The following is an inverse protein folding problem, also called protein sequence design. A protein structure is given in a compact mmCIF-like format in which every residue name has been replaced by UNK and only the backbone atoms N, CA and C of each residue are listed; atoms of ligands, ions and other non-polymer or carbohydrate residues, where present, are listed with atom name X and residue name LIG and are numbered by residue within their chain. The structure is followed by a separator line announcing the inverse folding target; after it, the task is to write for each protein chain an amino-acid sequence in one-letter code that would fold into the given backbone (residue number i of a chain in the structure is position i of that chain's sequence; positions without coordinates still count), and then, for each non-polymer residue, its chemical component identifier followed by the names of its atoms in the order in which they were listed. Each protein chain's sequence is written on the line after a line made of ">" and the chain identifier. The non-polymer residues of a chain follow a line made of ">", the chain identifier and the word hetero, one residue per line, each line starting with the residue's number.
data_IF_259659875958
#
_entry.id   IF_259659875958
#
_cell.length_a   1.000
_cell.length_b   1.000
_cell.length_c   1.000
_cell.angle_alpha   90.00
_cell.angle_beta   90.00
_cell.angle_gamma   90.00
#
_symmetry.space_group_name_H-M   'P 1'
#
loop_
_entity.id
_entity.type
_entity.pdbx_description
1 polymer ?
#
# COMPACT_ATOMS: atom_id res chain seq x y z
N UNK A 1 11.72 28.05 -15.03
CA UNK A 1 13.18 28.61 -14.48
C UNK A 1 13.72 27.49 -13.06
N UNK A 2 14.24 26.33 -13.37
CA UNK A 2 15.73 27.12 -12.38
C UNK A 2 15.71 26.43 -11.14
N UNK A 3 16.41 25.78 -9.97
CA UNK A 3 17.53 25.02 -10.28
C UNK A 3 17.38 24.48 -9.17
N UNK A 4 17.38 22.95 -9.41
CA UNK A 4 18.24 22.19 -8.60
C UNK A 4 20.00 22.39 -8.24
N UNK A 5 21.06 21.32 -7.54
CA UNK A 5 21.94 21.94 -6.81
C UNK A 5 21.88 22.46 -5.53
N UNK A 6 22.11 21.43 -4.09
CA UNK A 6 22.78 21.62 -3.06
C UNK A 6 23.41 19.98 -3.23
N UNK A 7 24.42 19.63 -3.47
CA UNK A 7 25.08 18.14 -3.18
C UNK A 7 26.00 18.44 -1.58
N UNK A 8 26.07 17.35 -0.95
CA UNK A 8 27.36 16.52 -0.64
C UNK A 8 28.59 17.37 0.07
N UNK A 9 28.57 17.02 1.62
CA UNK A 9 29.70 16.70 1.91
C UNK A 9 29.70 15.69 3.15
N UNK A 10 29.20 14.44 2.68
CA UNK A 10 29.42 13.06 3.90
C UNK A 10 31.32 12.59 3.68
N UNK A 11 32.22 12.83 4.96
CA UNK A 11 33.28 12.85 5.27
C UNK A 11 33.53 11.82 6.71
N UNK A 12 33.74 10.49 5.62
CA UNK A 12 34.41 9.03 6.43
C UNK A 12 34.72 9.22 7.89
N UNK A 13 34.15 8.29 8.54
CA UNK A 13 35.04 7.25 9.11
C UNK A 13 34.43 6.56 10.18
N UNK A 14 34.09 5.53 9.47
CA UNK A 14 33.59 4.21 10.58
C UNK A 14 33.74 2.74 9.93
N UNK A 15 34.72 2.65 10.30
CA UNK A 15 35.38 1.00 10.23
C UNK A 15 34.76 -0.04 10.77
N UNK A 16 33.99 -1.38 10.13
CA UNK A 16 33.61 -2.49 10.57
C UNK A 16 34.20 -3.73 10.50
N UNK A 17 35.08 -4.42 11.65
CA UNK A 17 35.52 -5.25 11.71
C UNK A 17 34.87 -6.53 11.17
N UNK A 18 35.44 -7.17 9.96
CA UNK A 18 35.59 -8.48 9.41
C UNK A 18 34.70 -9.60 10.58
N UNK A 19 33.95 -10.22 10.11
CA UNK A 19 33.51 -11.16 10.81
C UNK A 19 33.47 -12.47 9.52
N UNK A 20 34.23 -12.92 9.29
CA UNK A 20 34.42 -14.23 8.50
C UNK A 20 33.53 -15.03 8.33
N UNK A 21 32.58 -15.52 7.54
CA UNK A 21 31.95 -17.03 6.92
C UNK A 21 32.30 -17.13 5.96
N UNK A 22 33.28 -17.74 5.14
CA UNK A 22 33.73 -18.65 4.30
C UNK A 22 33.18 -19.91 4.33
N UNK A 23 32.30 -20.11 3.05
CA UNK A 23 32.11 -21.25 2.27
C UNK A 23 30.57 -21.21 1.72
N UNK A 24 30.20 -21.43 0.47
CA UNK A 24 31.20 -21.33 -0.70
C UNK A 24 30.21 -21.34 -1.85
N UNK A 25 30.34 -20.88 -3.07
CA UNK A 25 29.84 -20.98 -4.25
C UNK A 25 28.74 -21.85 -4.84
N UNK A 26 28.17 -21.21 -5.29
CA UNK A 26 27.37 -20.89 -6.52
C UNK A 26 26.99 -19.89 -6.69
N UNK A 27 26.96 -18.71 -6.95
CA UNK A 27 26.72 -17.75 -7.98
C UNK A 27 27.82 -17.69 -9.62
N UNK A 28 27.11 -18.00 -10.92
CA UNK A 28 27.66 -17.41 -11.50
C UNK A 28 27.84 -15.63 -11.55
N UNK A 29 28.90 -15.60 -11.37
CA UNK A 29 29.62 -13.96 -11.47
C UNK A 29 29.39 -14.23 -13.08
N UNK A 30 28.89 -13.33 -13.91
CA UNK A 30 29.79 -12.50 -15.46
C UNK A 30 31.29 -12.93 -15.32
N UNK A 31 31.71 -13.58 -15.78
CA UNK A 31 33.45 -13.46 -16.07
C UNK A 31 33.12 -12.22 -16.73
N UNK A 32 33.86 -11.52 -16.46
CA UNK A 32 34.49 -10.52 -17.34
C UNK A 32 34.80 -10.81 -19.19
N UNK A 33 33.84 -10.44 -19.69
CA UNK A 33 33.54 -10.87 -21.15
C UNK A 33 34.46 -9.38 -21.89
N UNK A 34 35.38 -9.46 -22.68
CA UNK A 34 35.41 -8.33 -23.17
C UNK A 34 34.59 -7.29 -23.85
N UNK A 35 34.85 -5.86 -24.22
CA UNK A 35 33.38 -5.69 -24.33
C UNK A 35 33.17 -5.58 -25.81
N UNK A 36 32.07 -7.00 -26.32
CA UNK A 36 31.68 -7.01 -27.52
C UNK A 36 31.29 -5.02 -27.82
N UNK A 37 32.01 -4.94 -28.92
CA UNK A 37 31.61 -4.00 -28.99
C UNK A 37 30.57 -3.44 -30.67
N UNK A 38 29.72 -3.95 -30.24
CA UNK A 38 27.78 -4.36 -30.74
C UNK A 38 26.94 -4.69 -29.52
N UNK A 39 27.08 -4.04 -28.86
CA UNK A 39 25.97 -3.77 -27.87
C UNK A 39 24.74 -3.02 -28.82
N UNK A 40 23.91 -4.24 -29.04
CA UNK A 40 22.77 -4.00 -30.11
C UNK A 40 21.92 -2.25 -29.92
N UNK A 41 21.94 -1.62 -30.46
CA UNK A 41 21.89 -0.20 -30.74
C UNK A 41 20.06 0.15 -29.95
N UNK A 42 19.57 -1.59 -30.36
CA UNK A 42 18.30 -1.09 -29.80
C UNK A 42 18.61 -1.61 -28.26
N UNK A 43 18.92 -2.34 -27.62
CA UNK A 43 19.28 -2.26 -26.12
C UNK A 43 19.78 -0.99 -25.18
N UNK A 44 20.44 -0.71 -26.10
CA UNK A 44 21.16 1.21 -25.70
C UNK A 44 19.63 1.98 -25.59
N UNK A 45 19.08 1.84 -27.32
CA UNK A 45 17.54 3.05 -27.06
C UNK A 45 16.62 2.75 -25.65
N UNK A 46 16.75 1.56 -24.87
CA UNK A 46 15.88 1.39 -23.62
C UNK A 46 16.39 2.31 -22.44
N UNK A 47 17.44 2.71 -22.52
CA UNK A 47 18.08 3.64 -21.40
C UNK A 47 18.15 4.95 -22.17
N UNK A 48 18.37 5.04 -23.15
CA UNK A 48 18.10 6.40 -24.07
C UNK A 48 17.01 7.18 -23.60
N UNK A 49 15.85 6.61 -23.77
CA UNK A 49 14.22 6.71 -23.44
C UNK A 49 14.16 6.69 -21.82
N UNK A 50 14.47 6.20 -21.35
CA UNK A 50 14.88 6.11 -19.75
C UNK A 50 15.47 7.88 -19.03
N UNK A 51 16.19 7.99 -19.60
CA UNK A 51 17.21 9.20 -19.23
C UNK A 51 16.09 10.37 -20.17
N UNK A 52 15.67 10.52 -21.04
CA UNK A 52 15.25 11.20 -21.84
C UNK A 52 13.56 11.60 -21.46
N UNK A 53 12.84 10.77 -20.77
CA UNK A 53 11.68 11.50 -20.09
C UNK A 53 12.29 11.77 -18.39
N UNK A 54 13.60 11.19 -17.63
CA UNK A 54 13.65 11.83 -16.14
C UNK A 54 14.30 12.57 -16.46
N UNK A 55 14.57 13.50 -17.41
CA UNK A 55 15.36 14.75 -17.70
C UNK A 55 14.08 16.08 -18.64
N UNK A 56 13.49 15.48 -18.85
CA UNK A 56 12.37 15.82 -19.57
C UNK A 56 12.36 16.73 -21.17
N UNK A 57 13.65 15.51 -21.68
CA UNK A 57 13.74 15.91 -22.76
C UNK A 57 12.63 15.50 -23.97
N UNK A 58 11.72 15.75 -23.98
CA UNK A 58 10.33 15.63 -24.99
C UNK A 58 10.88 15.15 -26.42
N UNK A 59 11.77 16.36 -27.28
CA UNK A 59 12.19 16.42 -28.61
C UNK A 59 12.70 15.03 -29.04
N UNK A 60 13.63 14.86 -28.18
CA UNK A 60 14.65 13.46 -28.33
C UNK A 60 13.85 12.38 -27.88
N UNK A 61 12.71 12.19 -26.91
CA UNK A 61 12.39 10.97 -26.50
C UNK A 61 11.59 10.60 -27.72
N UNK A 62 10.93 11.42 -28.71
CA UNK A 62 9.81 11.47 -29.75
C UNK A 62 10.24 10.84 -30.97
N UNK A 63 11.67 11.23 -31.15
CA UNK A 63 12.75 10.37 -31.84
C UNK A 63 13.23 9.05 -31.51
N UNK A 64 13.54 8.61 -30.47
CA UNK A 64 13.69 7.46 -29.67
C UNK A 64 12.69 6.38 -29.42
N UNK A 65 11.10 7.15 -29.35
CA UNK A 65 10.45 6.17 -29.68
C UNK A 65 9.91 5.66 -30.85
N UNK A 66 10.33 6.60 -32.05
CA UNK A 66 10.32 6.62 -33.45
C UNK A 66 10.93 5.11 -34.55
N UNK A 67 12.15 5.08 -33.18
CA UNK A 67 13.16 3.75 -34.00
C UNK A 67 12.95 2.42 -32.79
N UNK A 68 11.64 2.72 -32.13
CA UNK A 68 11.93 1.32 -31.02
C UNK A 68 11.34 -0.05 -31.58
N UNK A 69 10.86 -0.98 -30.72
CA UNK A 69 10.99 -2.27 -30.98
C UNK A 69 8.67 -2.02 -31.09
N UNK A 70 8.33 -2.93 -31.50
CA UNK A 70 6.67 -3.04 -31.44
C UNK A 70 6.73 -3.28 -29.78
N UNK A 71 7.17 -4.18 -29.04
CA UNK A 71 6.86 -4.55 -27.71
C UNK A 71 7.79 -2.78 -27.32
N UNK A 72 6.79 -2.11 -26.45
CA UNK A 72 8.25 -1.25 -25.36
C UNK A 72 8.48 -1.53 -24.24
N UNK A 73 9.61 -1.60 -23.95
CA UNK A 73 9.83 -1.70 -22.61
C UNK A 73 9.24 -1.20 -21.38
N UNK A 74 9.09 -1.36 -20.49
CA UNK A 74 9.03 -0.64 -19.31
C UNK A 74 8.92 0.95 -19.14
N UNK A 75 10.08 1.52 -19.63
CA UNK A 75 10.51 2.53 -19.36
C UNK A 75 10.57 3.42 -21.19
N UNK A 76 10.16 2.58 -21.88
CA UNK A 76 9.33 3.07 -23.30
C UNK A 76 8.30 3.18 -23.07
N UNK A 77 7.37 2.17 -22.72
CA UNK A 77 6.05 2.16 -22.33
C UNK A 77 5.42 3.33 -21.38
N UNK A 78 6.27 3.96 -20.39
CA UNK A 78 6.34 5.05 -19.60
C UNK A 78 6.43 6.61 -20.58
N UNK A 79 7.35 6.69 -21.23
CA UNK A 79 7.66 7.71 -22.52
C UNK A 79 6.72 7.71 -22.87
N UNK A 80 6.25 6.46 -24.04
CA UNK A 80 4.69 6.72 -24.79
C UNK A 80 3.33 7.08 -23.85
N UNK A 81 3.23 6.89 -22.55
CA UNK A 81 2.01 7.26 -22.01
C UNK A 81 2.50 8.83 -21.74
N UNK A 82 4.01 9.54 -21.36
CA UNK A 82 4.13 10.64 -20.95
C UNK A 82 3.71 11.72 -22.10
N UNK A 83 4.13 11.07 -23.23
CA UNK A 83 3.61 12.07 -24.84
C UNK A 83 2.14 11.96 -24.92
N UNK A 84 1.54 10.99 -24.56
CA UNK A 84 -0.18 11.00 -25.14
C UNK A 84 -0.37 11.94 -24.12
N UNK A 85 -0.57 11.83 -22.70
CA UNK A 85 -0.56 12.85 -21.75
C UNK A 85 -0.64 14.52 -21.86
N UNK A 86 0.90 14.15 -22.34
CA UNK A 86 1.09 16.06 -23.41
C UNK A 86 0.37 16.05 -24.20
N UNK A 87 -0.06 15.28 -24.98
CA UNK A 87 -0.96 15.60 -26.08
C UNK A 87 -2.06 15.46 -25.97
N UNK A 88 -2.68 15.51 -24.50
CA UNK A 88 -3.97 15.21 -24.10
C UNK A 88 -5.29 14.41 -24.79
N UNK A 89 -4.41 13.14 -24.90
CA UNK A 89 -5.16 11.86 -25.85
C UNK A 89 -5.60 10.96 -25.02
N UNK A 90 -6.71 11.05 -24.04
CA UNK A 90 -7.29 10.41 -23.76
C UNK A 90 -7.36 8.76 -23.76
N UNK A 91 -7.91 8.77 -24.92
CA UNK A 91 -8.24 7.19 -25.22
C UNK A 91 -6.63 6.39 -25.61
N UNK A 92 -5.62 7.25 -26.24
CA UNK A 92 -4.19 6.27 -26.48
C UNK A 92 -3.42 6.07 -25.52
N UNK A 93 -3.41 7.14 -24.13
CA UNK A 93 -3.09 7.04 -23.07
C UNK A 93 -4.03 5.69 -22.11
N UNK A 94 -5.40 5.35 -21.77
CA UNK A 94 -5.95 4.31 -21.65
C UNK A 94 -5.27 3.28 -22.15
N UNK A 95 -5.38 3.04 -23.27
CA UNK A 95 -4.88 1.70 -24.19
C UNK A 95 -3.57 1.71 -23.50
N UNK A 96 -2.82 2.52 -23.34
CA UNK A 96 -1.41 2.79 -23.52
C UNK A 96 -0.69 1.73 -22.02
N UNK A 97 -1.78 2.45 -21.13
CA UNK A 97 -1.57 2.17 -19.89
C UNK A 97 -2.12 0.85 -19.23
N UNK A 98 -3.53 0.22 -20.39
CA UNK A 98 -4.00 -1.05 -19.44
C UNK A 98 -2.44 -2.02 -20.19
N UNK A 99 -2.14 -1.78 -21.30
CA UNK A 99 -0.97 -2.91 -21.69
C UNK A 99 0.06 -3.27 -21.21
N UNK A 100 0.84 -1.65 -20.38
CA UNK A 100 1.81 -2.10 -19.43
C UNK A 100 1.68 -2.51 -18.20
N UNK A 101 0.08 -1.99 -17.42
CA UNK A 101 -0.44 -2.62 -16.87
C UNK A 101 -0.31 -4.12 -16.64
N UNK A 102 -0.85 -5.15 -17.84
CA UNK A 102 -0.98 -6.39 -18.06
C UNK A 102 0.66 -6.87 -18.31
N UNK A 103 1.58 -6.35 -18.78
CA UNK A 103 2.97 -6.55 -18.93
C UNK A 103 3.58 -6.69 -17.50
N UNK A 104 3.21 -5.63 -16.79
CA UNK A 104 3.54 -6.07 -15.22
C UNK A 104 2.99 -6.90 -14.32
N UNK A 105 2.13 -7.41 -14.47
CA UNK A 105 1.11 -8.59 -13.85
C UNK A 105 2.06 -9.83 -14.41
N UNK A 106 1.81 -10.14 -15.50
CA UNK A 106 2.53 -11.23 -16.13
C UNK A 106 4.22 -11.60 -15.68
N UNK A 107 4.75 -10.00 -15.60
CA UNK A 107 6.50 -10.24 -14.99
C UNK A 107 5.84 -10.55 -13.33
N UNK A 108 5.02 -10.06 -12.72
CA UNK A 108 4.92 -10.24 -11.09
C UNK A 108 4.44 -11.64 -11.24
N UNK A 109 3.53 -12.57 -12.02
CA UNK A 109 3.28 -13.97 -11.87
C UNK A 109 4.64 -14.81 -11.63
N UNK A 110 5.03 -14.78 -12.63
CA UNK A 110 6.17 -15.22 -13.08
C UNK A 110 7.58 -15.12 -12.12
N UNK A 111 8.00 -14.21 -11.25
CA UNK A 111 8.51 -13.96 -10.09
C UNK A 111 8.12 -14.52 -9.08
N UNK A 112 6.77 -14.56 -8.99
CA UNK A 112 6.12 -15.01 -7.70
C UNK A 112 6.64 -16.71 -7.79
N UNK A 113 6.67 -17.44 -9.27
CA UNK A 113 6.85 -18.89 -8.86
C UNK A 113 8.09 -19.21 -8.44
N UNK A 114 9.13 -18.61 -7.76
CA UNK A 114 10.75 -18.97 -7.79
C UNK A 114 11.01 -18.83 -6.39
N UNK A 115 11.66 -19.23 -6.38
CA UNK A 115 12.06 -19.46 -5.08
C UNK A 115 13.31 -17.90 -4.59
N UNK A 116 12.75 -17.01 -3.37
CA UNK A 116 13.22 -15.71 -3.65
C UNK A 116 11.90 -14.57 -3.98
N UNK A 117 10.77 -15.09 -4.37
CA UNK A 117 9.86 -14.89 -4.65
C UNK A 117 9.50 -13.20 -4.42
N UNK A 118 9.43 -12.76 -3.13
CA UNK A 118 9.45 -11.34 -2.76
C UNK A 118 10.55 -10.18 -3.34
N UNK A 119 11.93 -11.01 -3.53
CA UNK A 119 12.66 -9.66 -3.70
C UNK A 119 12.74 -9.70 -5.26
N UNK A 120 12.53 -10.82 -6.09
CA UNK A 120 12.30 -10.57 -7.15
C UNK A 120 10.61 -9.80 -7.84
N UNK A 121 9.98 -10.19 -7.21
CA UNK A 121 8.76 -9.34 -7.33
C UNK A 121 8.78 -7.38 -6.75
N UNK A 122 9.50 -7.43 -5.95
CA UNK A 122 9.13 -6.08 -5.49
C UNK A 122 9.16 -4.91 -6.30
N UNK A 123 10.42 -4.96 -6.94
CA UNK A 123 10.14 -3.78 -8.28
C UNK A 123 9.25 -3.94 -9.12
N UNK A 124 8.16 -5.17 -9.46
CA UNK A 124 7.00 -5.35 -10.01
C UNK A 124 5.79 -4.26 -8.91
N UNK A 125 5.80 -4.92 -7.98
CA UNK A 125 4.91 -4.17 -6.73
C UNK A 125 4.75 -2.82 -6.97
N UNK A 126 6.47 -2.49 -6.78
CA UNK A 126 6.59 -0.94 -6.74
C UNK A 126 5.56 0.18 -7.98
N UNK A 127 6.19 -0.65 -9.22
CA UNK A 127 6.15 0.25 -10.04
C UNK A 127 4.41 -0.11 -10.58
N UNK A 128 3.53 -1.44 -9.89
CA UNK A 128 2.30 -0.87 -10.66
C UNK A 128 1.90 0.13 -9.64
N UNK A 129 2.67 0.18 -8.10
CA UNK A 129 1.88 1.50 -7.16
C UNK A 129 2.33 2.74 -7.41
N UNK A 130 2.89 2.65 -8.55
CA UNK A 130 2.96 4.26 -8.93
C UNK A 130 2.06 4.79 -9.74
N UNK A 131 1.51 3.45 -10.83
CA UNK A 131 0.20 4.15 -11.59
C UNK A 131 -1.38 3.78 -11.19
N UNK A 132 -1.40 3.11 -10.05
CA UNK A 132 -2.67 3.14 -8.88
C UNK A 132 -3.25 4.12 -8.94
N UNK A 133 -2.74 5.38 -8.71
CA UNK A 133 -3.05 6.65 -7.81
C UNK A 133 -3.42 7.36 -9.39
N UNK A 134 -3.08 6.90 -10.77
CA UNK A 134 -3.38 7.89 -11.65
C UNK A 134 -4.97 7.23 -12.47
N UNK A 135 -5.01 6.02 -12.24
CA UNK A 135 -6.51 5.44 -12.13
C UNK A 135 -7.79 5.36 -10.87
N UNK A 136 -7.44 6.51 -10.24
CA UNK A 136 -8.65 6.29 -9.30
C UNK A 136 -9.71 7.38 -9.56
N UNK A 137 -10.57 6.60 -9.94
CA UNK A 137 -11.75 6.23 -9.15
C UNK A 137 -12.84 5.72 -11.10
N UNK A 138 -13.03 5.47 -11.90
CA UNK A 138 -13.41 4.62 -12.61
C UNK A 138 -12.51 3.49 -12.91
N UNK A 139 -11.16 3.40 -13.34
CA UNK A 139 -10.46 1.91 -13.83
C UNK A 139 -10.37 0.91 -12.30
N UNK A 140 -10.28 1.41 -10.97
CA UNK A 140 -10.23 0.75 -9.91
C UNK A 140 -11.07 0.03 -10.14
N UNK A 141 -12.60 -0.15 -10.40
CA UNK A 141 -13.35 -1.41 -10.41
C UNK A 141 -13.43 -1.74 -11.54
N UNK A 142 -13.13 -1.26 -12.90
CA UNK A 142 -12.99 -2.28 -13.92
C UNK A 142 -11.43 -3.11 -13.92
N UNK A 143 -10.39 -2.60 -13.25
CA UNK A 143 -8.98 -3.78 -13.81
C UNK A 143 -9.36 -5.02 -12.10
N UNK A 144 -10.36 -4.75 -11.34
CA UNK A 144 -10.76 -5.64 -10.61
C UNK A 144 -11.84 -6.64 -11.61
N UNK A 145 -12.67 -5.75 -12.27
CA UNK A 145 -13.30 -6.53 -13.19
C UNK A 145 -12.59 -7.66 -13.98
N UNK A 146 -11.58 -6.75 -14.93
CA UNK A 146 -10.67 -7.71 -15.52
C UNK A 146 -9.73 -8.39 -14.92
N UNK A 147 -9.30 -8.62 -13.53
CA UNK A 147 -8.66 -9.82 -12.74
C UNK A 147 -9.40 -10.79 -12.33
N UNK A 148 -10.86 -10.81 -13.03
CA UNK A 148 -11.60 -12.28 -12.54
C UNK A 148 -11.87 -12.41 -11.10
N UNK A 149 -11.92 -11.04 -10.47
CA UNK A 149 -12.62 -11.12 -8.83
C UNK A 149 -13.38 -9.33 -9.10
N UNK A 150 -14.57 -10.02 -9.81
CA UNK A 150 -15.50 -9.77 -9.44
C UNK A 150 -16.66 -9.78 -8.56
N UNK A 151 -16.02 -8.29 -7.17
CA UNK A 151 -16.84 -8.90 -6.03
C UNK A 151 -18.52 -8.05 -6.58
N UNK A 152 -19.39 -9.49 -6.23
CA UNK A 152 -20.65 -9.11 -6.16
C UNK A 152 -21.39 -8.24 -5.36
N UNK A 153 -21.41 -6.62 -6.24
CA UNK A 153 -21.83 -6.04 -5.18
C UNK A 153 -23.50 -5.94 -4.42
N UNK A 154 -23.93 -7.33 -4.70
CA UNK A 154 -25.47 -7.45 -3.81
C UNK A 154 -25.08 -8.36 -3.11
N UNK A 155 -24.03 -9.63 -2.81
CA UNK A 155 -23.81 -9.87 -1.78
C UNK A 155 -23.24 -8.65 -1.04
N UNK A 156 -22.37 -7.98 -0.98
CA UNK A 156 -22.25 -6.72 -0.24
C UNK A 156 -23.25 -5.89 -0.15
N UNK A 157 -23.95 -5.51 -0.49
CA UNK A 157 -25.51 -5.04 0.18
C UNK A 157 -26.22 -5.34 1.07
N UNK A 158 -26.22 -6.71 1.01
CA UNK A 158 -26.92 -7.92 1.72
C UNK A 158 -26.30 -8.18 2.92
N UNK A 159 -24.52 -8.14 3.13
CA UNK A 159 -23.83 -8.22 3.91
C UNK A 159 -23.42 -6.98 5.32
N UNK A 160 -23.95 -5.54 4.44
CA UNK A 160 -23.69 -4.43 4.70
C UNK A 160 -24.97 -4.26 5.58
N UNK A 161 -26.28 -4.30 4.98
CA UNK A 161 -27.40 -4.64 5.58
C UNK A 161 -27.83 -5.59 7.29
N UNK A 162 -27.11 -6.99 6.88
CA UNK A 162 -27.10 -7.80 8.22
C UNK A 162 -26.25 -6.90 9.37
N UNK A 163 -25.08 -6.30 8.96
CA UNK A 163 -24.28 -5.71 9.68
C UNK A 163 -25.46 -4.18 10.47
N UNK A 164 -25.88 -4.05 9.19
CA UNK A 164 -26.48 -2.52 10.11
C UNK A 164 -27.42 -3.18 11.06
N UNK A 165 -28.28 -3.93 10.96
CA UNK A 165 -29.30 -4.99 11.83
C UNK A 165 -28.77 -4.95 13.28
N UNK A 166 -27.22 -5.37 13.38
CA UNK A 166 -26.32 -5.93 14.47
C UNK A 166 -25.97 -4.21 15.52
N UNK A 167 -26.29 -3.32 14.79
CA UNK A 167 -26.24 -2.25 15.54
C UNK A 167 -27.26 -2.02 16.61
N UNK A 168 -27.10 -1.91 17.98
CA UNK A 168 -27.75 -1.59 19.14
C UNK A 168 -28.08 -0.28 18.79
N UNK A 169 -29.67 -0.07 19.34
CA UNK A 169 -30.37 0.82 19.03
C UNK A 169 -30.51 1.97 19.74
N UNK A 170 -29.96 1.65 21.09
CA UNK A 170 -29.43 3.03 22.50
C UNK A 170 -28.23 2.99 22.24
N UNK A 171 -26.97 2.19 22.19
CA UNK A 171 -25.63 2.87 22.29
C UNK A 171 -25.50 2.49 21.33
N UNK A 172 -25.81 2.39 19.88
CA UNK A 172 -25.06 2.64 18.18
C UNK A 172 -23.52 1.44 18.72
N UNK A 173 -23.34 0.85 19.25
CA UNK A 173 -22.37 0.12 19.23
C UNK A 173 -22.46 -1.34 18.77
N UNK A 174 -21.66 -2.19 17.75
CA UNK A 174 -21.66 -3.50 17.58
C UNK A 174 -21.57 -4.41 18.49
N UNK A 175 -22.59 -5.51 18.64
CA UNK A 175 -22.46 -6.51 19.61
C UNK A 175 -21.36 -7.50 18.63
N UNK A 176 -20.50 -8.08 19.67
CA UNK A 176 -20.17 -9.16 18.87
C UNK A 176 -20.91 -10.80 18.58
N UNK A 177 -21.25 -10.96 17.35
CA UNK A 177 -22.36 -12.13 17.24
C UNK A 177 -21.07 -13.50 16.92
N UNK A 178 -21.24 -14.67 17.44
CA UNK A 178 -20.48 -15.50 17.13
C UNK A 178 -18.98 -15.76 18.09
N UNK A 179 -18.71 -17.50 17.64
CA UNK A 179 -17.27 -17.76 18.16
C UNK A 179 -16.69 -17.87 17.39
N UNK A 180 -15.77 -17.02 17.34
CA UNK A 180 -14.37 -17.07 16.57
C UNK A 180 -13.18 -18.38 17.10
N UNK A 181 -13.27 -19.29 16.48
CA UNK A 181 -11.89 -20.52 16.69
C UNK A 181 -10.42 -19.98 16.04
N UNK A 182 -10.05 -19.21 15.63
CA UNK A 182 -9.07 -19.18 15.32
C UNK A 182 -8.64 -17.18 15.92
N UNK A 183 -7.96 -17.59 16.96
CA UNK A 183 -8.03 -15.70 17.73
C UNK A 183 -6.70 -15.19 16.97
N UNK A 184 -5.97 -15.38 16.69
CA UNK A 184 -4.65 -14.81 15.97
C UNK A 184 -5.30 -14.10 14.79
N UNK A 185 -6.41 -13.82 14.59
CA UNK A 185 -7.07 -13.60 12.93
C UNK A 185 -7.56 -12.17 13.86
N UNK A 186 -8.06 -12.03 15.20
CA UNK A 186 -8.90 -11.21 15.79
C UNK A 186 -8.00 -9.70 16.06
N UNK A 187 -6.72 -10.05 16.12
CA UNK A 187 -5.75 -8.99 16.19
C UNK A 187 -5.87 -8.71 17.74
N UNK A 188 -6.04 -7.68 18.12
CA UNK A 188 -5.81 -7.18 19.86
C UNK A 188 -7.07 -6.71 20.25
N UNK A 189 -8.32 -7.30 18.96
CA UNK A 189 -9.97 -7.13 19.70
C UNK A 189 -9.88 -8.28 20.73
N UNK A 190 -9.69 -8.32 21.99
CA UNK A 190 -10.06 -8.68 22.92
C UNK A 190 -11.59 -9.26 23.01
N UNK A 191 -12.29 -10.14 22.87
CA UNK A 191 -13.72 -10.36 22.74
C UNK A 191 -14.63 -9.96 23.90
N UNK A 192 -14.55 -8.63 24.75
CA UNK A 192 -14.98 -8.25 25.47
C UNK A 192 -15.59 -6.64 25.66
N UNK A 193 -15.01 -6.03 24.00
CA UNK A 193 -14.69 -4.60 23.80
C UNK A 193 -15.91 -4.26 22.72
N UNK A 194 -17.06 -4.05 22.95
CA UNK A 194 -17.69 -3.66 21.84
C UNK A 194 -17.55 -2.73 20.95
N UNK A 195 -16.60 -1.56 21.74
CA UNK A 195 -16.16 0.07 21.55
C UNK A 195 -14.65 -0.55 20.05
N UNK A 196 -14.08 -1.64 20.63
CA UNK A 196 -13.25 -1.63 19.19
C UNK A 196 -13.43 -2.50 18.28
N UNK A 197 -14.44 -3.48 18.47
CA UNK A 197 -15.40 -3.87 16.95
C UNK A 197 -15.63 -2.92 16.34
N UNK A 198 -16.06 -1.53 16.94
CA UNK A 198 -17.08 -0.56 16.61
C UNK A 198 -16.26 0.06 16.01
N UNK A 199 -15.31 0.83 16.24
CA UNK A 199 -14.02 1.00 15.59
C UNK A 199 -13.45 0.61 14.41
N UNK A 200 -13.27 -0.49 14.84
CA UNK A 200 -13.13 -1.48 12.95
C UNK A 200 -14.34 -1.36 11.45
N UNK A 201 -15.42 -2.10 12.59
CA UNK A 201 -16.61 -1.71 12.10
C UNK A 201 -16.11 -0.26 10.89
N UNK A 202 -16.41 0.80 11.55
CA UNK A 202 -16.90 1.99 10.98
C UNK A 202 -16.12 2.25 10.51
N UNK A 203 -14.67 2.43 10.59
CA UNK A 203 -13.59 2.32 9.75
C UNK A 203 -13.85 1.46 8.24
N UNK A 204 -14.04 0.06 8.48
CA UNK A 204 -13.98 -0.46 7.39
C UNK A 204 -15.13 0.14 6.43
N UNK A 205 -16.53 0.50 7.01
CA UNK A 205 -17.70 0.80 6.35
C UNK A 205 -17.03 2.14 5.55
N UNK A 206 -16.29 3.56 6.14
CA UNK A 206 -15.53 4.35 5.78
C UNK A 206 -14.53 4.19 4.68
N UNK A 207 -13.35 3.17 4.66
CA UNK A 207 -12.97 2.88 3.24
C UNK A 207 -13.49 2.63 2.71
N UNK A 208 -14.41 2.07 2.42
CA UNK A 208 -15.57 1.61 1.52
C UNK A 208 -16.35 3.02 0.64
N UNK A 209 -16.27 4.01 1.25
CA UNK A 209 -16.76 5.18 0.68
C UNK A 209 -17.90 4.81 0.63
N UNK A 210 -18.44 4.95 2.07
CA UNK A 210 -19.73 5.15 2.45
C UNK A 210 -19.45 7.06 3.15
N UNK A 211 -20.54 7.50 2.87
CA UNK A 211 -21.09 8.64 3.18
C UNK A 211 -20.89 9.21 4.61
N UNK A 212 -20.27 10.23 4.75
CA UNK A 212 -19.48 10.76 6.72
C UNK A 212 -21.14 11.26 6.97
N UNK A 213 -22.14 11.61 6.33
CA UNK A 213 -23.51 11.92 6.71
C UNK A 213 -24.68 10.26 7.00
N UNK A 214 -23.92 9.60 6.98
CA UNK A 214 -24.41 8.40 7.37
C UNK A 214 -25.35 8.31 8.54
N UNK A 215 -26.20 7.76 9.33
CA UNK A 215 -26.88 7.95 10.58
C UNK A 215 -25.99 6.63 11.45
N UNK A 216 -25.59 5.69 10.18
CA UNK A 216 -24.49 4.51 11.01
C UNK A 216 -23.21 4.98 11.83
N UNK A 217 -22.75 5.80 10.99
CA UNK A 217 -21.45 6.72 11.38
C UNK A 217 -21.77 7.36 12.14
N UNK A 218 -22.72 8.43 12.45
CA UNK A 218 -23.53 9.19 13.52
C UNK A 218 -23.71 8.57 14.85
N UNK A 219 -24.10 6.97 14.90
CA UNK A 219 -24.08 6.34 15.88
C UNK A 219 -23.28 5.77 16.48
N UNK A 220 -22.06 5.58 15.42
CA UNK A 220 -21.10 4.66 16.37
C UNK A 220 -20.18 5.83 16.68
N UNK A 221 -20.31 6.88 16.36
CA UNK A 221 -19.06 8.04 16.79
C UNK A 221 -20.13 8.25 18.41
N UNK A 222 -21.38 7.89 18.36
CA UNK A 222 -21.52 8.36 19.98
C UNK A 222 -21.27 7.66 20.78
N UNK A 223 -21.24 6.18 20.39
CA UNK A 223 -20.47 4.86 20.80
C UNK A 223 -19.26 4.79 21.67
N UNK A 224 -18.09 5.51 20.32
CA UNK A 224 -17.01 5.29 20.46
C UNK A 224 -16.62 7.28 21.64
N UNK A 225 -17.39 8.31 21.39
CA UNK A 225 -17.14 8.89 22.17
C UNK A 225 -17.44 8.86 24.02
N UNK A 226 -18.45 7.71 23.82
CA UNK A 226 -19.12 7.64 25.64
C UNK A 226 -18.08 6.68 26.09
N UNK A 227 -17.25 5.64 25.29
CA UNK A 227 -15.99 5.10 26.02
C UNK A 227 -15.26 5.76 26.48
N UNK A 228 -14.71 5.32 27.88
CA UNK A 228 -13.73 6.10 28.47
C UNK A 228 -12.38 4.70 28.81
N UNK A 229 -12.49 3.90 27.79
CA UNK A 229 -11.06 2.86 28.42
C UNK A 229 -10.05 3.42 27.79
N UNK A 230 -8.91 3.91 28.60
CA UNK A 230 -7.62 3.89 28.43
C UNK A 230 -6.48 3.07 28.12
N UNK A 231 -7.12 1.73 27.12
CA UNK A 231 -6.32 1.16 26.42
C UNK A 231 -5.88 1.57 24.96
N UNK A 232 -4.76 1.60 25.40
CA UNK A 232 -3.99 1.75 24.10
C UNK A 232 -4.23 1.68 22.13
N UNK A 233 -4.45 0.29 22.16
CA UNK A 233 -5.33 -0.12 21.23
C UNK A 233 -6.50 0.13 21.05
N UNK A 234 -7.25 0.83 22.33
CA UNK A 234 -8.48 0.92 21.63
C UNK A 234 -8.72 2.36 21.26
N UNK A 235 -7.41 3.44 21.72
CA UNK A 235 -7.69 4.63 21.53
C UNK A 235 -7.06 4.80 20.11
N UNK A 236 -6.30 4.15 19.93
CA UNK A 236 -5.61 3.98 18.25
C UNK A 236 -6.76 3.58 17.33
N UNK A 237 -7.37 2.99 17.38
CA UNK A 237 -8.58 2.44 16.60
C UNK A 237 -9.65 3.02 16.84
N UNK A 238 -9.76 4.10 18.00
CA UNK A 238 -11.17 4.96 18.23
C UNK A 238 -10.86 6.09 17.13
N UNK A 239 -9.28 6.78 17.72
CA UNK A 239 -8.60 8.00 16.85
C UNK A 239 -8.88 7.82 14.99
N UNK A 240 -8.52 6.27 15.26
CA UNK A 240 -8.47 6.24 13.42
C UNK A 240 -9.19 6.20 12.96
N UNK A 241 -11.09 5.91 13.77
CA UNK A 241 -11.94 5.67 12.80
C UNK A 241 -12.72 7.14 13.24
N UNK A 242 -12.93 8.04 14.36
CA UNK A 242 -13.15 9.26 14.06
C UNK A 242 -12.39 10.06 13.22
N UNK A 243 -11.25 9.93 12.97
CA UNK A 243 -10.76 10.57 11.85
C UNK A 243 -10.63 10.92 10.38
N UNK A 244 -11.38 9.57 10.06
CA UNK A 244 -12.01 9.11 8.97
C UNK A 244 -13.21 9.85 9.03
N UNK A 245 -13.85 9.38 10.24
CA UNK A 245 -15.10 10.18 9.68
C UNK A 245 -14.90 12.03 10.29
N UNK A 246 -14.48 12.15 10.18
CA UNK A 246 -14.06 13.92 10.20
C UNK A 246 -14.58 14.31 11.72
N UNK A 247 -14.17 13.46 12.75
CA UNK A 247 -15.02 14.23 14.04
C UNK A 247 -14.00 14.54 14.94
N UNK A 248 -14.97 16.05 15.53
CA UNK A 248 -14.06 17.17 16.27
C UNK A 248 -13.42 16.27 17.15
N UNK A 249 -13.61 15.93 17.92
CA UNK A 249 -13.08 14.86 19.13
C UNK A 249 -11.70 13.80 18.35
N UNK A 250 -11.67 13.68 16.92
CA UNK A 250 -10.36 12.90 16.90
C UNK A 250 -9.08 13.55 17.18
N UNK A 251 -8.94 15.13 17.34
CA UNK A 251 -7.73 15.77 18.02
C UNK A 251 -7.55 15.78 19.18
N UNK A 252 -8.38 15.06 20.32
CA UNK A 252 -8.03 15.16 21.34
C UNK A 252 -8.42 13.60 22.09
N UNK A 253 -8.72 12.79 21.50
CA UNK A 253 -8.40 11.29 21.56
C UNK A 253 -6.58 11.17 20.97
N UNK A 254 -6.19 11.71 19.64
CA UNK A 254 -4.84 11.61 19.55
C UNK A 254 -4.12 12.06 20.36
N UNK A 255 -4.86 13.06 21.07
CA UNK A 255 -3.65 13.57 21.91
C UNK A 255 -3.42 12.81 23.09
N UNK A 256 -4.70 12.39 23.35
CA UNK A 256 -4.30 11.71 24.58
C UNK A 256 -3.31 10.21 24.28
N UNK A 257 -3.62 9.92 23.07
CA UNK A 257 -2.89 8.54 22.39
C UNK A 257 -1.27 9.01 22.31
N UNK A 258 -1.22 10.15 21.86
CA UNK A 258 0.22 10.85 22.01
C UNK A 258 0.97 11.01 23.20
N UNK A 259 0.29 11.09 24.38
CA UNK A 259 0.74 11.21 25.63
C UNK A 259 1.18 10.20 26.29
N UNK A 260 1.03 8.57 25.56
CA UNK A 260 1.36 7.44 26.09
C UNK A 260 2.26 6.97 25.26
N UNK A 261 2.49 7.81 23.78
CA UNK A 261 3.40 7.01 23.17
C UNK A 261 4.74 6.79 23.77
N UNK A 262 5.42 5.88 23.75
CA UNK A 262 6.83 5.33 24.11
C UNK A 262 8.24 5.82 23.13
N UNK A 263 8.42 7.51 22.95
CA UNK A 263 9.41 7.84 21.89
C UNK A 263 11.32 7.36 22.23
N UNK A 264 11.45 6.72 21.39
CA UNK A 264 13.29 6.19 21.49
C UNK A 264 13.78 7.00 20.56
N UNK A 265 15.26 7.14 20.22
CA UNK A 265 15.94 7.97 19.53
C UNK A 265 15.56 7.65 18.11
N UNK A 266 14.96 6.51 17.74
CA UNK A 266 15.00 5.63 16.11
C UNK A 266 13.49 5.49 15.91
N UNK A 267 12.83 5.22 17.40
CA UNK A 267 11.33 5.04 16.92
C UNK A 267 10.30 5.23 17.58
N UNK A 268 9.02 5.41 17.39
CA UNK A 268 7.67 5.75 18.30
C UNK A 268 6.61 4.41 18.30
N UNK A 269 6.60 4.13 19.65
CA UNK A 269 5.47 2.80 19.82
C UNK A 269 4.66 3.13 21.06
N UNK A 270 3.71 1.98 20.89
CA UNK A 270 3.11 2.08 22.23
C UNK A 270 2.97 0.57 22.65
N UNK A 271 3.21 0.49 24.22
CA UNK A 271 2.99 -0.73 24.32
C UNK A 271 1.66 -1.14 25.47
N UNK A 272 0.99 -2.50 25.20
CA UNK A 272 0.01 -2.97 25.68
C UNK A 272 0.10 -3.44 26.92
N UNK A 273 -0.53 -2.69 27.64
CA UNK A 273 -0.48 -3.29 29.33
C UNK A 273 -0.54 -4.68 29.19
N UNK A 274 0.06 -5.61 29.78
CA UNK A 274 0.04 -6.88 29.94
C UNK A 274 -1.31 -7.63 30.78
N UNK A 275 -1.97 -7.89 30.31
CA UNK A 275 -3.49 -8.49 30.74
C UNK A 275 -3.24 -9.75 31.82
N UNK A 276 -3.33 -10.23 32.83
CA UNK A 276 -2.58 -11.29 33.39
C UNK A 276 -2.10 -12.81 32.17
N UNK A 277 -1.46 -12.71 32.27
CA UNK A 277 -0.73 -14.49 32.03
C UNK A 277 -1.47 -15.13 32.43
N UNK A 278 -2.34 -16.23 32.14
CA UNK A 278 -2.53 -17.06 33.10
C UNK A 278 -1.06 -17.77 32.71
N UNK A 279 -1.05 -18.15 34.38
CA UNK A 279 0.46 -18.89 34.31
C UNK A 279 0.31 -20.46 33.14
N UNK A 280 1.47 -20.14 33.02
CA UNK A 280 2.15 -21.64 32.14
C UNK A 280 2.08 -22.56 33.42
N UNK A 281 0.99 -23.83 32.94
CA UNK A 281 1.09 -25.02 33.51
C UNK A 281 1.86 -25.65 32.84
N UNK A 282 2.95 -25.70 32.92
CA UNK A 282 4.16 -26.76 32.72
C UNK A 282 3.24 -28.02 33.24
N UNK A 283 3.09 -29.13 32.00
CA UNK A 283 3.41 -30.85 32.61
C UNK A 283 3.02 -31.26 30.73
#
# INVERSE_FOLDING_TARGET
>A
MMNLLLGIQYNQSFTPHALLCSHSSEYPFPTHHKPDQNLSESSLNKYRVEAAWKLGQWEQLEEFLKKGPKEPSWGQGVGQILLWVRARDLNAYHTSLSNLCTQQIISLSTASMEKWAYQRAYPCIIRLLVFMPSLTTPLKRDLVREMGTSVDTDQLKETTDWLLHLQGTQDGCFEAVGKLINKQMQGGINSGNAVSLTAYVTAALLEAETPTDDPIVSRTALCLTNDTSTHPYALATKAYALALASHPNATSLLQKLLSQAVVTKNAMYWNLPKGRTSTLVDV
#
